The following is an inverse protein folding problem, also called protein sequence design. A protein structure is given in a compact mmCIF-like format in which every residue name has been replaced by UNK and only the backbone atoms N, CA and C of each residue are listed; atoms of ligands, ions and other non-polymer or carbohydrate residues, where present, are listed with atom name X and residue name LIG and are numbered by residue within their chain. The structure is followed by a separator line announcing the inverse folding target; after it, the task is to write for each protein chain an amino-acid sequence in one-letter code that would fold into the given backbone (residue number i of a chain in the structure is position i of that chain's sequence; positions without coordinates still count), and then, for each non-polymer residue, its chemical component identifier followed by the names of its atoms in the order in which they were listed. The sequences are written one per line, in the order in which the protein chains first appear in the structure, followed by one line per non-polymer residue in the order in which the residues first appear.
data_IF_601727710038
#
_entry.id   IF_601727710038
#
_cell.length_a   1.000
_cell.length_b   1.000
_cell.length_c   1.000
_cell.angle_alpha   90.00
_cell.angle_beta   90.00
_cell.angle_gamma   90.00
#
_symmetry.space_group_name_H-M   'P 1'
#
loop_
_entity.id
_entity.type
_entity.pdbx_description
1 polymer ?
#
# COMPACT_ATOMS: atom_id res chain seq x y z
N UNK A 1 58.63 20.35 -14.27
CA UNK A 1 57.82 20.18 -13.59
C UNK A 1 56.57 20.10 -13.72
N UNK A 2 55.48 18.81 -14.27
CA UNK A 2 54.57 18.59 -15.34
C UNK A 2 53.69 18.43 -13.49
N UNK A 3 52.56 19.68 -13.78
CA UNK A 3 51.04 19.74 -13.25
C UNK A 3 50.35 18.79 -13.59
N UNK A 4 49.87 17.47 -13.45
CA UNK A 4 48.93 16.61 -13.56
C UNK A 4 47.62 17.49 -12.80
N UNK A 5 46.81 17.95 -13.99
CA UNK A 5 45.50 18.52 -13.50
C UNK A 5 44.67 17.30 -13.59
N UNK A 6 43.98 16.66 -12.52
CA UNK A 6 42.83 16.00 -12.71
C UNK A 6 42.04 16.36 -12.61
N UNK A 7 41.04 16.60 -13.70
CA UNK A 7 39.77 17.04 -13.99
C UNK A 7 39.11 15.68 -13.35
N UNK A 8 37.69 16.07 -12.47
CA UNK A 8 36.65 15.25 -12.45
C UNK A 8 35.49 15.56 -13.54
N UNK A 9 35.99 14.45 -13.77
CA UNK A 9 34.32 14.37 -14.91
C UNK A 9 33.65 13.74 -13.57
N UNK A 10 32.78 14.18 -13.36
CA UNK A 10 31.22 14.07 -12.82
C UNK A 10 29.99 13.54 -13.98
N UNK A 11 30.43 12.24 -14.39
CA UNK A 11 29.05 11.55 -15.10
C UNK A 11 27.81 11.95 -14.46
N UNK A 12 26.95 12.52 -14.25
CA UNK A 12 25.67 12.51 -14.49
C UNK A 12 25.30 11.83 -14.99
N UNK A 13 24.90 10.79 -14.78
CA UNK A 13 23.60 9.18 -14.84
C UNK A 13 22.25 10.06 -15.05
N UNK A 14 21.69 10.67 -15.99
CA UNK A 14 20.28 10.99 -15.55
C UNK A 14 19.75 10.00 -14.99
N UNK A 15 18.93 9.49 -13.89
CA UNK A 15 18.07 8.70 -13.41
C UNK A 15 16.66 9.39 -13.66
N UNK A 16 16.73 8.71 -15.06
CA UNK A 16 15.05 8.50 -15.27
C UNK A 16 14.52 7.70 -14.52
N UNK A 17 13.23 8.46 -13.60
CA UNK A 17 13.00 7.47 -12.57
C UNK A 17 11.75 6.70 -13.24
N UNK A 18 11.89 5.63 -13.38
CA UNK A 18 10.77 4.44 -14.14
C UNK A 18 10.32 4.58 -12.54
N UNK A 19 8.78 4.67 -13.40
CA UNK A 19 7.47 4.24 -12.19
C UNK A 19 6.99 2.83 -12.27
N UNK A 20 6.47 2.19 -11.19
CA UNK A 20 5.62 1.69 -11.61
C UNK A 20 4.23 1.45 -11.65
N UNK A 21 3.29 1.68 -12.01
CA UNK A 21 1.88 1.90 -11.99
C UNK A 21 1.01 0.47 -11.34
N UNK A 22 0.48 0.25 -10.83
CA UNK A 22 -0.76 -0.78 -10.32
C UNK A 22 -2.03 -0.18 -10.42
N UNK A 23 -2.24 -0.81 -11.90
CA UNK A 23 -3.66 -0.34 -12.07
C UNK A 23 -4.87 -1.13 -11.06
N UNK A 24 -6.14 -0.47 -11.10
CA UNK A 24 -7.28 -0.79 -10.31
C UNK A 24 -8.46 -1.18 -10.63
N UNK A 25 -8.55 -0.52 -12.30
CA UNK A 25 -9.80 -0.88 -13.30
C UNK A 25 -9.71 -2.62 -13.49
N UNK A 26 -10.56 -2.92 -14.16
CA UNK A 26 -10.47 -3.78 -14.77
C UNK A 26 -9.36 -4.78 -15.59
N UNK A 27 -8.46 -3.71 -15.70
CA UNK A 27 -7.12 -4.44 -16.20
C UNK A 27 -6.37 -4.76 -14.88
N UNK A 28 -6.91 -4.71 -13.75
CA UNK A 28 -6.03 -5.66 -12.59
C UNK A 28 -6.72 -6.54 -12.49
N UNK A 29 -5.80 -7.53 -12.18
CA UNK A 29 -5.73 -9.40 -12.17
C UNK A 29 -6.42 -9.68 -10.46
N UNK A 30 -5.79 -9.03 -9.88
CA UNK A 30 -6.65 -9.11 -8.17
C UNK A 30 -6.44 -7.47 -7.33
N UNK A 31 -7.43 -7.54 -7.28
CA UNK A 31 -7.43 -5.75 -6.45
C UNK A 31 -7.30 -5.70 -5.05
N UNK A 32 -7.92 -7.05 -4.80
CA UNK A 32 -7.49 -7.25 -3.04
C UNK A 32 -5.82 -7.46 -2.81
N UNK A 33 -5.36 -8.21 -3.98
CA UNK A 33 -4.43 -8.40 -3.43
C UNK A 33 -3.02 -6.98 -3.98
N UNK A 34 -4.01 -6.47 -4.97
CA UNK A 34 -2.75 -4.93 -5.23
C UNK A 34 -3.01 -3.73 -3.92
N UNK A 35 -4.16 -3.94 -3.21
CA UNK A 35 -3.79 -3.45 -1.72
C UNK A 35 -2.72 -4.05 -0.45
N UNK A 36 -2.99 -5.15 -0.65
CA UNK A 36 -1.97 -5.87 -0.18
C UNK A 36 -0.21 -5.74 -0.70
N UNK A 37 -0.30 -5.34 -2.30
CA UNK A 37 1.28 -4.77 -2.60
C UNK A 37 1.86 -3.23 -2.22
N UNK A 38 0.50 -2.19 -1.82
CA UNK A 38 0.74 -1.15 -1.93
C UNK A 38 1.51 -1.23 -0.09
N UNK A 39 0.33 -1.68 0.96
CA UNK A 39 0.95 -2.11 1.95
C UNK A 39 2.06 -2.93 2.21
N UNK A 40 2.35 -3.77 1.53
CA UNK A 40 3.88 -4.69 1.55
C UNK A 40 4.66 -3.35 1.25
N UNK A 41 4.81 -2.74 0.29
CA UNK A 41 5.87 -1.36 0.13
C UNK A 41 5.85 -0.28 0.85
N UNK A 42 4.87 -0.28 1.78
CA UNK A 42 4.77 0.41 3.12
C UNK A 42 5.86 0.07 3.89
N UNK A 43 6.10 -1.33 4.15
CA UNK A 43 6.58 -1.79 5.03
C UNK A 43 7.84 -1.67 4.70
N UNK A 44 8.34 -1.49 3.67
CA UNK A 44 9.71 -1.22 3.54
C UNK A 44 10.02 0.32 3.08
N UNK A 45 9.50 1.18 3.73
CA UNK A 45 9.71 2.41 3.68
C UNK A 45 10.10 3.15 2.36
N UNK A 46 8.71 2.66 1.51
CA UNK A 46 9.09 3.08 -0.14
C UNK A 46 7.35 4.24 -0.13
N UNK A 47 7.63 5.18 -0.36
CA UNK A 47 6.22 5.75 -0.68
C UNK A 47 5.24 5.24 -2.13
N UNK A 48 4.05 5.31 -1.55
CA UNK A 48 3.34 5.17 -2.78
C UNK A 48 2.46 6.13 -2.75
N UNK A 49 1.85 6.76 -4.39
CA UNK A 49 1.00 7.72 -4.30
C UNK A 49 -0.37 7.12 -5.15
N UNK A 50 -1.16 7.32 -4.26
CA UNK A 50 -2.65 6.84 -4.13
C UNK A 50 -3.27 7.70 -5.67
N UNK A 51 -3.79 6.95 -6.83
CA UNK A 51 -4.14 8.13 -7.61
C UNK A 51 -5.50 8.12 -7.55
N UNK A 52 -6.39 8.75 -6.44
CA UNK A 52 -7.64 8.68 -6.10
C UNK A 52 -8.63 9.11 -7.82
N UNK A 53 -9.28 8.18 -8.26
CA UNK A 53 -10.07 8.12 -9.02
C UNK A 53 -9.68 8.06 -10.58
N UNK A 54 -8.13 7.97 -10.55
CA UNK A 54 -7.40 8.16 -11.71
C UNK A 54 -7.26 5.96 -11.43
N UNK A 55 -8.00 5.48 -12.82
CA UNK A 55 -7.79 4.34 -13.34
C UNK A 55 -8.28 3.44 -12.33
N UNK A 56 -9.34 3.32 -11.37
CA UNK A 56 -10.06 3.07 -10.05
C UNK A 56 -9.11 2.97 -8.88
N UNK A 57 -8.41 4.09 -8.97
CA UNK A 57 -8.00 4.56 -7.69
C UNK A 57 -6.34 3.87 -7.81
N UNK A 58 -5.66 3.60 -8.89
CA UNK A 58 -4.18 3.09 -8.97
C UNK A 58 -3.37 3.69 -8.30
N UNK A 59 -2.05 2.47 -7.82
CA UNK A 59 -0.64 2.94 -7.19
C UNK A 59 0.06 3.64 -7.88
N UNK A 60 0.83 4.24 -7.63
CA UNK A 60 1.79 4.71 -7.83
C UNK A 60 2.69 4.17 -7.31
N UNK A 61 4.34 4.23 -7.92
CA UNK A 61 5.38 3.82 -6.87
C UNK A 61 6.74 3.84 -7.93
N UNK A 62 7.77 4.00 -7.17
CA UNK A 62 9.40 4.05 -8.20
C UNK A 62 9.49 2.41 -8.27
N UNK A 63 10.28 2.26 -9.34
CA UNK A 63 9.76 0.99 -9.80
C UNK A 63 11.60 0.20 -9.40
N UNK A 64 11.18 -0.50 -8.36
CA UNK A 64 12.16 -1.48 -7.42
C UNK A 64 11.65 -2.92 -7.97
N UNK A 65 12.71 -3.63 -7.86
CA UNK A 65 12.97 -5.03 -8.81
C UNK A 65 12.02 -6.00 -7.46
N UNK A 66 12.27 -5.50 -6.25
CA UNK A 66 11.62 -6.46 -5.25
C UNK A 66 9.89 -6.11 -5.42
N UNK A 67 9.26 -5.12 -5.91
CA UNK A 67 8.14 -5.00 -5.94
C UNK A 67 7.71 -5.71 -7.25
N UNK A 68 8.30 -5.67 -8.47
CA UNK A 68 7.61 -6.20 -9.26
C UNK A 68 7.81 -7.55 -8.99
N UNK A 69 8.96 -7.92 -8.63
CA UNK A 69 8.56 -9.77 -8.28
C UNK A 69 7.53 -10.36 -7.21
N UNK A 70 7.02 -8.86 -6.11
CA UNK A 70 5.75 -9.31 -5.33
C UNK A 70 4.51 -9.60 -5.91
N UNK A 71 4.76 -8.65 -7.17
CA UNK A 71 3.33 -8.36 -8.17
C UNK A 71 3.75 -9.63 -8.74
N UNK A 72 4.15 -10.22 -9.61
CA UNK A 72 4.38 -11.29 -10.00
C UNK A 72 3.68 -12.70 -8.97
N UNK A 73 4.63 -12.86 -7.85
CA UNK A 73 4.42 -14.17 -6.86
C UNK A 73 2.63 -13.71 -6.46
N UNK A 74 2.34 -12.53 -6.34
CA UNK A 74 0.96 -12.24 -5.80
C UNK A 74 0.06 -12.43 -7.20
N UNK A 75 0.52 -12.32 -7.93
CA UNK A 75 -0.41 -12.53 -9.53
C UNK A 75 -1.38 -11.17 -9.54
N UNK A 76 -0.84 -9.97 -9.06
CA UNK A 76 -1.09 -8.24 -9.56
C UNK A 76 -0.18 -7.96 -10.84
N UNK A 77 -1.41 -7.27 -11.53
CA UNK A 77 -1.20 -6.61 -12.64
C UNK A 77 -0.06 -5.12 -12.04
N UNK A 78 1.33 -5.04 -12.85
CA UNK A 78 1.26 -3.94 -13.03
C UNK A 78 2.15 -3.31 -14.48
N UNK A 79 2.10 -2.28 -14.56
CA UNK A 79 3.06 -1.20 -15.91
C UNK A 79 4.22 -0.57 -15.52
N UNK A 80 5.10 -0.81 -16.14
CA UNK A 80 6.08 0.08 -16.24
C UNK A 80 6.11 1.18 -17.08
N UNK A 81 6.09 2.03 -16.64
CA UNK A 81 5.97 3.50 -16.83
C UNK A 81 7.22 4.77 -16.88
N UNK A 82 7.73 5.76 -17.95
CA UNK A 82 8.65 6.84 -17.54
C UNK A 82 7.85 7.95 -18.39
N UNK A 83 7.65 8.26 -19.62
CA UNK A 83 7.45 9.44 -20.03
C UNK A 83 5.75 9.63 -19.63
N UNK A 84 5.15 8.60 -19.73
CA UNK A 84 3.18 8.82 -19.46
C UNK A 84 3.52 9.30 -17.89
N UNK A 85 4.19 9.79 -17.26
CA UNK A 85 3.30 9.84 -15.94
C UNK A 85 3.53 11.86 -16.04
N UNK A 86 4.03 12.38 -17.20
CA UNK A 86 3.48 13.83 -17.13
C UNK A 86 1.61 13.92 -17.91
N UNK A 87 1.65 12.86 -18.48
CA UNK A 87 -0.03 13.29 -18.54
C UNK A 87 -0.84 12.29 -17.59
N UNK A 88 -0.84 11.30 -17.10
CA UNK A 88 -0.98 10.89 -15.72
C UNK A 88 -1.18 12.12 -14.83
N UNK A 89 -0.48 12.91 -14.48
CA UNK A 89 -0.26 14.04 -13.64
C UNK A 89 -1.52 14.99 -13.95
N UNK A 90 -1.27 15.25 -15.39
CA UNK A 90 -1.79 16.29 -16.16
C UNK A 90 -3.25 16.18 -16.52
N UNK A 91 -3.69 14.75 -16.43
CA UNK A 91 -5.29 13.80 -16.35
C UNK A 91 -5.74 14.28 -15.01
N UNK A 92 -4.84 13.94 -13.92
CA UNK A 92 -5.12 13.91 -12.40
C UNK A 92 -5.50 16.03 -12.32
N UNK A 93 -5.03 16.73 -12.88
CA UNK A 93 -5.12 17.81 -12.18
C UNK A 93 -6.30 18.33 -13.04
N UNK A 94 -6.45 18.14 -14.50
CA UNK A 94 -7.55 18.76 -14.98
C UNK A 94 -9.36 18.02 -15.09
N UNK A 95 -8.95 16.73 -13.88
CA UNK A 95 -10.40 16.11 -13.74
C UNK A 95 -11.03 16.05 -12.36
N UNK A 96 -11.82 15.26 -12.26
CA UNK A 96 -12.60 15.11 -10.38
C UNK A 96 -11.15 13.98 -9.74
N UNK A 97 -10.07 14.18 -9.81
CA UNK A 97 -9.16 13.06 -9.05
C UNK A 97 -8.15 13.98 -8.36
N UNK A 98 -6.91 13.15 -7.51
CA UNK A 98 -6.03 13.66 -6.62
C UNK A 98 -5.12 12.92 -6.11
N UNK A 99 -4.17 13.13 -5.57
CA UNK A 99 -2.82 12.16 -5.25
C UNK A 99 -2.71 12.34 -3.46
N UNK A 100 -2.83 11.18 -2.97
CA UNK A 100 -2.86 11.14 -1.66
C UNK A 100 -1.30 10.36 -1.63
N UNK A 101 -0.15 10.97 -0.49
CA UNK A 101 0.85 10.06 -0.76
C UNK A 101 1.18 9.63 0.75
N UNK A 102 1.02 8.31 0.37
CA UNK A 102 1.69 7.34 1.56
C UNK A 102 2.95 6.89 1.97
N UNK A 103 3.23 7.20 3.24
CA UNK A 103 4.52 6.91 3.98
C UNK A 103 4.66 6.26 4.34
N UNK A 104 3.69 5.47 5.01
CA UNK A 104 3.74 4.71 6.28
C UNK A 104 3.05 3.24 6.47
N UNK A 105 3.31 2.27 6.77
CA UNK A 105 2.08 1.21 6.48
C UNK A 105 1.54 1.48 7.99
N UNK A 106 0.22 1.61 8.04
CA UNK A 106 -0.33 1.94 9.63
C UNK A 106 -0.50 0.45 10.33
N UNK A 107 -0.32 0.40 11.78
CA UNK A 107 -0.69 -0.59 12.60
C UNK A 107 -2.06 -1.02 12.29
N UNK A 108 -2.50 -2.10 12.11
CA UNK A 108 -4.39 -2.62 12.30
C UNK A 108 -4.12 -3.39 13.34
N UNK A 109 -5.32 -2.79 14.39
CA UNK A 109 -6.03 -3.67 15.64
C UNK A 109 -7.32 -3.90 14.96
N UNK A 110 -7.64 -5.23 15.00
CA UNK A 110 -8.99 -5.86 15.31
C UNK A 110 -9.49 -6.65 16.72
N UNK A 111 -10.35 -5.90 17.07
CA UNK A 111 -11.09 -5.81 18.04
C UNK A 111 -11.74 -7.05 17.87
N UNK A 112 -11.67 -8.22 18.78
CA UNK A 112 -12.65 -9.70 18.31
C UNK A 112 -12.71 -10.65 19.99
N UNK A 113 -13.45 -11.23 20.13
CA UNK A 113 -13.40 -12.11 21.15
C UNK A 113 -12.50 -13.43 20.91
N UNK A 114 -12.07 -13.83 22.07
CA UNK A 114 -10.98 -15.07 21.65
C UNK A 114 -11.62 -16.24 20.85
N UNK A 115 -13.00 -16.46 21.37
CA UNK A 115 -13.57 -17.48 20.58
C UNK A 115 -14.29 -17.85 19.17
N UNK A 116 -14.02 -16.42 18.63
CA UNK A 116 -15.14 -15.93 17.24
C UNK A 116 -13.60 -17.06 15.85
N UNK A 117 -14.76 -17.18 14.83
CA UNK A 117 -14.39 -18.38 14.05
C UNK A 117 -13.78 -17.25 12.75
N UNK A 118 -12.66 -17.97 12.17
CA UNK A 118 -11.72 -16.53 11.18
C UNK A 118 -13.04 -16.08 10.17
N UNK A 119 -14.15 -16.57 9.50
CA UNK A 119 -15.00 -16.39 8.44
C UNK A 119 -15.71 -15.46 9.12
N UNK A 120 -16.20 -15.17 10.35
CA UNK A 120 -17.41 -14.42 10.75
C UNK A 120 -16.86 -13.16 10.51
N UNK A 121 -15.78 -12.72 9.69
CA UNK A 121 -15.52 -11.23 10.08
C UNK A 121 -14.88 -11.05 8.82
N UNK A 122 -15.60 -10.32 7.74
CA UNK A 122 -15.51 -10.36 6.51
C UNK A 122 -13.95 -9.25 6.04
N UNK A 123 -14.00 -8.34 6.80
CA UNK A 123 -12.62 -7.69 7.09
C UNK A 123 -11.30 -8.46 7.35
N UNK A 124 -11.16 -9.26 8.39
CA UNK A 124 -10.45 -9.97 9.07
C UNK A 124 -10.10 -10.89 7.40
N UNK A 125 -11.18 -11.17 7.21
CA UNK A 125 -10.78 -12.25 5.79
C UNK A 125 -10.47 -11.61 4.67
N UNK A 126 -11.03 -10.32 4.34
CA UNK A 126 -9.85 -9.55 3.11
C UNK A 126 -8.78 -8.83 3.81
N UNK A 127 -8.52 -8.44 4.98
CA UNK A 127 -7.10 -8.18 5.15
C UNK A 127 -6.01 -9.32 5.24
N UNK A 128 -6.57 -10.70 5.76
CA UNK A 128 -6.02 -11.99 5.50
C UNK A 128 -5.39 -12.29 4.06
N UNK A 129 -6.67 -12.19 2.76
CA UNK A 129 -6.88 -12.59 1.89
C UNK A 129 -5.61 -11.52 1.11
N UNK A 130 -5.17 -10.52 1.53
CA UNK A 130 -4.49 -9.11 0.62
C UNK A 130 -3.27 -9.37 1.48
N UNK A 131 -3.12 -10.21 2.30
CA UNK A 131 -2.02 -10.19 3.31
C UNK A 131 -1.22 -9.12 4.07
N UNK A 132 -2.18 -8.07 4.66
CA UNK A 132 -2.25 -7.15 5.19
C UNK A 132 -2.53 -7.76 6.66
N UNK A 133 -0.75 -7.22 7.46
CA UNK A 133 -0.91 -7.41 8.46
C UNK A 133 -1.81 -6.84 9.81
N UNK A 134 -1.84 -7.64 10.45
CA UNK A 134 -2.86 -6.81 11.57
C UNK A 134 -3.04 -7.75 13.09
N UNK A 135 -3.04 -6.94 13.96
CA UNK A 135 -3.33 -8.03 15.05
C UNK A 135 -4.52 -7.86 16.04
N UNK A 136 -5.14 -9.14 16.74
CA UNK A 136 -6.01 -9.40 17.35
C UNK A 136 -5.78 -8.56 18.85
N UNK A 137 -6.71 -7.91 19.57
CA UNK A 137 -6.88 -7.52 20.85
C UNK A 137 -8.39 -7.60 21.47
N UNK A 138 -8.93 -7.81 22.52
CA UNK A 138 -9.97 -7.72 23.07
C UNK A 138 -9.58 -6.99 24.96
N UNK A 139 -10.92 -6.90 25.08
CA UNK A 139 -11.18 -6.38 26.84
C UNK A 139 -9.87 -5.89 27.42
N UNK A 140 -9.07 -7.00 27.67
CA UNK A 140 -7.76 -6.68 28.71
C UNK A 140 -6.96 -6.03 28.29
N UNK A 141 -6.74 -6.14 26.91
CA UNK A 141 -5.73 -5.31 25.69
C UNK A 141 -6.21 -3.63 26.45
N UNK A 142 -7.46 -3.63 25.59
CA UNK A 142 -8.00 -1.78 25.69
C UNK A 142 -8.14 -1.35 26.86
N UNK A 143 -8.49 -2.39 27.93
CA UNK A 143 -8.18 -1.80 29.77
C UNK A 143 -6.79 -1.46 30.45
N UNK A 144 -5.95 -1.97 29.89
CA UNK A 144 -4.57 -1.67 29.71
C UNK A 144 -4.05 -0.62 29.14
N UNK A 145 -4.41 0.00 28.31
CA UNK A 145 -4.27 0.98 27.76
C UNK A 145 -3.33 0.82 26.25
N UNK A 146 -3.88 0.09 25.87
CA UNK A 146 -2.59 -0.54 24.43
C UNK A 146 -3.38 0.07 23.27
N UNK A 147 -4.76 0.77 23.44
CA UNK A 147 -5.07 1.41 21.64
C UNK A 147 -4.27 2.02 21.15
N UNK A 148 -3.70 3.16 22.05
CA UNK A 148 -2.45 3.99 20.85
C UNK A 148 -1.52 3.47 20.37
N UNK A 149 -1.59 2.35 20.35
CA UNK A 149 -0.01 1.51 19.92
C UNK A 149 -0.04 1.22 18.39
N UNK A 150 -2.03 1.78 17.61
CA UNK A 150 -2.23 0.84 16.86
C UNK A 150 -2.99 2.52 15.74
N UNK A 151 -2.56 2.61 14.20
CA UNK A 151 -3.11 3.67 13.62
C UNK A 151 -4.64 3.77 13.49
N UNK A 152 -5.34 2.42 13.17
CA UNK A 152 -6.00 1.95 13.21
C UNK A 152 -7.04 0.84 13.73
N UNK A 153 -7.99 0.96 14.06
CA UNK A 153 -9.03 -0.36 14.81
C UNK A 153 -10.33 -0.59 13.60
N UNK A 154 -10.48 -1.44 13.79
CA UNK A 154 -11.34 -2.33 13.25
C UNK A 154 -12.27 -3.10 14.49
N UNK A 155 -13.69 -2.41 14.43
CA UNK A 155 -14.47 -3.38 15.34
C UNK A 155 -15.69 -4.17 14.69
N UNK A 156 -16.41 -5.16 14.40
CA UNK A 156 -17.44 -5.91 13.90
C UNK A 156 -18.29 -5.50 14.81
N UNK A 157 -19.79 -4.99 13.73
CA UNK A 157 -20.35 -4.40 14.40
C UNK A 157 -21.53 -5.50 15.82
N UNK A 158 -21.37 -6.97 15.12
CA UNK A 158 -21.96 -7.56 16.61
C UNK A 158 -20.94 -7.70 17.87
N UNK A 159 -19.92 -7.18 17.55
CA UNK A 159 -18.90 -7.50 19.04
C UNK A 159 -19.75 -6.29 20.51
N UNK A 160 -20.73 -5.63 19.35
CA UNK A 160 -21.56 -4.70 20.16
C UNK A 160 -22.92 -4.87 21.02
N UNK A 161 -23.19 -6.40 20.09
CA UNK A 161 -25.06 -6.40 20.44
C UNK A 161 -24.92 -6.84 22.01
N UNK A 162 -24.09 -8.31 21.97
CA UNK A 162 -24.09 -8.52 23.61
C UNK A 162 -24.90 -9.89 22.55
N UNK A 163 -25.06 -10.03 21.23
CA UNK A 163 -25.83 -11.99 20.56
C UNK A 163 -24.51 -12.36 20.72
N UNK A 164 -24.73 -13.76 21.12
CA UNK A 164 -23.98 -14.89 20.94
C UNK A 164 -24.26 -14.74 19.25
N UNK A 165 -23.74 -14.91 18.43
CA UNK A 165 -23.93 -16.10 17.17
C UNK A 165 -24.15 -16.91 17.10
#
# INVERSE_FOLDING_TARGET
MIRFVLTLVLIVSGLNGQKLLIPMDQEQNDHLKAYGIAYYILTRNVNVEWLLNYRGGSFLVDDHPFIQAECRIRGVSFIQISDEIIEIYTTIEQENMDIALLEKAPKIAIYTPPNTQPWDDAVTLALTYAEVHYEKLWDEKVLTGKLPEYDWLHLHHEDFTGQYG
#
